data_IF_057155598387
#
_entry.id   IF_057155598387
#
_cell.length_a   1.000
_cell.length_b   1.000
_cell.length_c   1.000
_cell.angle_alpha   90.00
_cell.angle_beta   90.00
_cell.angle_gamma   90.00
#
_symmetry.space_group_name_H-M   'P 1'
#
loop_
_entity.id
_entity.type
_entity.pdbx_description
1 polymer ?
#
# COMPACT_ATOMS: atom_id res chain seq x y z
N UNK A 1 -15.33 0.45 -9.65
CA UNK A 1 -14.11 -0.44 -10.02
C UNK A 1 -14.36 -0.99 -11.24
N UNK A 2 -13.42 -1.13 -12.29
CA UNK A 2 -13.70 -1.84 -13.59
C UNK A 2 -13.35 -3.53 -13.31
N UNK A 3 -13.91 -3.31 -14.19
CA UNK A 3 -14.09 -5.41 -14.04
C UNK A 3 -13.14 -5.84 -15.37
N UNK A 4 -11.79 -6.77 -15.21
CA UNK A 4 -11.21 -6.72 -16.21
C UNK A 4 -10.99 -8.33 -16.36
N UNK A 5 -11.43 -9.31 -17.33
CA UNK A 5 -11.48 -10.25 -17.75
C UNK A 5 -10.03 -10.56 -17.95
N UNK A 6 -9.80 -12.10 -17.63
CA UNK A 6 -8.23 -12.51 -18.28
C UNK A 6 -7.57 -12.05 -19.50
N UNK A 7 -8.29 -12.07 -20.26
CA UNK A 7 -7.82 -11.58 -21.84
C UNK A 7 -7.27 -10.28 -21.52
N UNK A 8 -8.26 -9.21 -21.21
CA UNK A 8 -7.61 -8.19 -21.05
C UNK A 8 -6.48 -7.73 -19.96
N UNK A 9 -6.44 -8.71 -18.84
CA UNK A 9 -5.26 -8.53 -18.55
C UNK A 9 -4.48 -8.80 -18.52
N UNK A 10 -3.99 -9.93 -19.68
CA UNK A 10 -2.90 -9.92 -20.72
C UNK A 10 -2.64 -9.22 -21.46
N UNK A 11 -3.73 -8.20 -21.81
CA UNK A 11 -3.90 -6.86 -22.86
C UNK A 11 -3.11 -6.16 -21.93
N UNK A 12 -3.21 -5.60 -21.01
CA UNK A 12 -2.91 -4.69 -19.88
C UNK A 12 -1.75 -5.14 -19.73
N UNK A 13 -0.99 -6.08 -19.54
CA UNK A 13 0.55 -6.13 -19.09
C UNK A 13 1.19 -6.23 -20.25
N UNK A 14 0.65 -6.82 -21.58
CA UNK A 14 1.83 -6.36 -23.02
C UNK A 14 1.47 -4.79 -22.71
N UNK A 15 0.89 -3.94 -22.86
CA UNK A 15 1.35 -2.65 -23.11
C UNK A 15 1.85 -1.91 -22.24
N UNK A 16 1.61 -2.41 -20.80
CA UNK A 16 2.36 -1.87 -19.47
C UNK A 16 4.03 -2.17 -19.76
N UNK A 17 4.23 -3.32 -20.12
CA UNK A 17 5.63 -3.75 -20.66
C UNK A 17 6.43 -3.31 -21.73
N UNK A 18 5.26 -3.06 -23.04
CA UNK A 18 6.17 -2.86 -24.36
C UNK A 18 5.40 -0.87 -24.95
N UNK A 19 4.95 -0.41 -23.59
CA UNK A 19 4.36 0.55 -24.23
C UNK A 19 3.25 1.13 -25.07
N UNK A 20 3.16 2.10 -25.81
CA UNK A 20 2.20 2.63 -26.61
C UNK A 20 2.23 0.88 -27.71
N UNK A 21 1.26 0.77 -28.25
CA UNK A 21 0.84 0.03 -29.70
C UNK A 21 -0.59 -0.10 -29.83
N UNK A 22 -0.02 -0.30 -31.28
CA UNK A 22 -1.61 -0.93 -32.36
C UNK A 22 -2.19 -2.00 -31.95
N UNK A 23 -3.48 -2.10 -32.63
CA UNK A 23 -4.13 -3.78 -32.45
C UNK A 23 -3.05 -4.43 -33.02
N UNK A 24 -2.35 -4.48 -34.38
CA UNK A 24 -1.71 -5.45 -34.93
C UNK A 24 -0.38 -5.55 -34.11
N UNK A 25 -0.07 -5.05 -33.55
CA UNK A 25 1.17 -5.30 -32.18
C UNK A 25 0.81 -5.61 -31.14
N UNK A 26 -0.33 -5.54 -30.60
CA UNK A 26 -1.03 -6.41 -29.10
C UNK A 26 -1.65 -7.53 -29.92
N UNK A 27 -2.24 -8.02 -31.50
CA UNK A 27 -1.93 -9.10 -31.55
C UNK A 27 -1.09 -10.57 -31.90
N UNK A 28 0.20 -9.54 -32.24
CA UNK A 28 1.59 -10.34 -32.26
C UNK A 28 2.03 -10.91 -31.25
N UNK A 29 1.84 -9.31 -30.50
CA UNK A 29 2.43 -10.25 -29.30
C UNK A 29 1.30 -11.22 -28.32
N UNK A 30 0.38 -11.08 -28.27
CA UNK A 30 -0.55 -12.28 -27.47
C UNK A 30 -0.70 -13.55 -28.82
N UNK A 31 -0.43 -13.65 -29.90
CA UNK A 31 0.01 -14.67 -30.23
C UNK A 31 1.30 -15.76 -30.47
N UNK A 32 2.74 -14.55 -29.84
CA UNK A 32 3.76 -14.76 -29.68
C UNK A 32 3.41 -15.77 -28.31
N UNK A 33 2.54 -15.65 -27.40
CA UNK A 33 2.09 -16.11 -25.52
C UNK A 33 1.81 -17.11 -26.01
N UNK A 34 1.20 -17.58 -27.44
CA UNK A 34 0.20 -18.49 -27.39
C UNK A 34 -1.06 -18.58 -26.91
N UNK A 35 -1.64 -17.17 -27.19
CA UNK A 35 -3.07 -17.02 -27.43
C UNK A 35 -3.45 -17.06 -28.75
N UNK A 36 -4.37 -17.67 -29.13
CA UNK A 36 -4.90 -17.80 -30.40
C UNK A 36 -6.62 -16.64 -30.22
N UNK A 37 -6.37 -15.91 -31.17
CA UNK A 37 -7.56 -15.00 -30.93
C UNK A 37 -6.99 -13.90 -32.27
N UNK A 38 -8.70 -13.46 -32.53
CA UNK A 38 -8.53 -12.95 -34.11
C UNK A 38 -8.23 -11.73 -33.72
N UNK A 39 -7.93 -11.30 -34.53
CA UNK A 39 -7.49 -9.49 -34.62
C UNK A 39 -8.77 -8.56 -34.58
N UNK A 40 -9.54 -9.11 -35.00
CA UNK A 40 -11.01 -8.33 -34.77
C UNK A 40 -11.83 -8.51 -33.11
N UNK A 41 -11.54 -9.66 -32.31
CA UNK A 41 -11.36 -9.63 -31.41
C UNK A 41 -10.61 -9.10 -30.55
N UNK A 42 -9.59 -8.78 -31.12
CA UNK A 42 -8.39 -7.70 -30.02
C UNK A 42 -9.01 -6.55 -29.87
N UNK A 43 -9.18 -5.68 -31.23
CA UNK A 43 -9.76 -4.97 -31.85
C UNK A 43 -10.94 -4.35 -30.66
N UNK A 44 -12.18 -5.01 -30.86
CA UNK A 44 -13.00 -5.08 -29.68
C UNK A 44 -12.79 -4.64 -28.76
N UNK A 45 -12.17 -5.73 -28.11
CA UNK A 45 -11.23 -5.66 -26.89
C UNK A 45 -10.75 -4.33 -26.21
N UNK A 46 -9.39 -3.57 -26.72
CA UNK A 46 -8.96 -2.64 -27.14
C UNK A 46 -10.41 -1.48 -27.06
N UNK A 47 -10.57 -1.46 -28.05
CA UNK A 47 -11.97 -0.25 -27.94
C UNK A 47 -13.28 -0.25 -26.57
N UNK A 48 -13.10 -1.39 -25.86
CA UNK A 48 -14.18 -1.70 -24.66
C UNK A 48 -13.10 -1.20 -23.36
N UNK A 49 -11.67 -1.61 -23.37
CA UNK A 49 -11.30 -0.73 -22.54
C UNK A 49 -11.13 0.35 -22.31
N UNK A 50 -11.06 0.94 -23.88
CA UNK A 50 -10.53 2.61 -23.97
C UNK A 50 -12.10 3.33 -23.40
N UNK A 51 -13.06 2.60 -23.68
CA UNK A 51 -14.26 3.25 -23.23
C UNK A 51 -14.36 2.98 -21.65
N UNK A 52 -14.01 2.15 -21.19
CA UNK A 52 -13.63 1.89 -19.71
C UNK A 52 -13.17 2.35 -18.97
N UNK A 53 -12.24 3.23 -20.06
CA UNK A 53 -10.98 3.80 -19.09
C UNK A 53 -9.78 3.53 -18.55
N UNK A 54 -9.72 1.85 -18.38
CA UNK A 54 -8.06 1.39 -18.40
C UNK A 54 -6.94 1.60 -19.84
N UNK A 55 -7.71 1.82 -21.16
CA UNK A 55 -6.07 2.63 -21.90
C UNK A 55 -6.87 3.87 -22.53
N UNK A 56 -5.83 4.38 -22.99
CA UNK A 56 -6.15 5.63 -23.68
C UNK A 56 -6.04 6.00 -25.37
N UNK A 57 -6.51 5.86 -25.67
CA UNK A 57 -6.58 5.74 -27.26
C UNK A 57 -6.10 6.83 -27.57
N UNK A 58 -4.95 6.97 -29.10
CA UNK A 58 -4.42 8.13 -29.63
C UNK A 58 -4.56 7.63 -30.96
N UNK A 59 -4.79 8.53 -31.67
CA UNK A 59 -4.64 8.88 -32.75
C UNK A 59 -6.51 8.28 -33.74
N UNK A 60 -6.43 8.19 -34.90
CA UNK A 60 -7.47 8.34 -35.61
C UNK A 60 -7.59 6.66 -36.93
N UNK A 61 -9.01 6.43 -37.06
CA UNK A 61 -8.66 5.41 -37.91
C UNK A 61 -7.49 3.99 -37.93
N UNK A 62 -6.92 3.93 -39.27
CA UNK A 62 -5.36 2.86 -39.18
C UNK A 62 -4.65 3.19 -38.28
N UNK A 63 -4.52 4.24 -37.49
CA UNK A 63 -3.36 4.89 -37.07
C UNK A 63 -3.73 4.98 -35.28
N UNK A 64 -4.86 4.67 -35.35
CA UNK A 64 -4.85 4.29 -33.60
C UNK A 64 -3.88 3.10 -32.78
N UNK A 65 -3.45 3.64 -32.06
CA UNK A 65 -3.03 2.99 -30.91
C UNK A 65 -3.05 3.24 -29.55
N UNK A 66 -2.48 2.85 -28.41
CA UNK A 66 -3.44 2.21 -27.51
C UNK A 66 -2.21 2.45 -26.07
N UNK A 67 -2.57 3.53 -25.36
CA UNK A 67 -1.43 3.60 -23.86
C UNK A 67 -2.16 2.78 -23.10
N UNK A 68 -1.64 2.54 -21.61
CA UNK A 68 -2.06 1.94 -20.32
C UNK A 68 -2.44 3.76 -19.80
N UNK A 69 -3.57 3.72 -18.95
CA UNK A 69 -4.08 4.59 -18.21
C UNK A 69 -3.65 4.39 -17.01
N UNK A 70 -3.78 5.58 -16.22
CA UNK A 70 -3.61 5.14 -14.81
C UNK A 70 -4.48 4.11 -14.20
N UNK A 71 -5.90 4.38 -14.32
CA UNK A 71 -6.51 3.19 -14.06
C UNK A 71 -6.14 2.14 -14.45
N UNK A 72 -5.94 1.77 -15.96
CA UNK A 72 -5.28 0.73 -16.48
C UNK A 72 -3.98 0.00 -15.43
N UNK A 73 -3.21 0.86 -15.31
CA UNK A 73 -1.89 0.17 -14.32
C UNK A 73 -2.23 0.20 -12.63
N UNK A 74 -3.23 0.62 -12.53
CA UNK A 74 -3.38 0.40 -10.80
C UNK A 74 -3.90 -0.71 -10.53
N UNK A 75 -4.98 -1.63 -11.71
CA UNK A 75 -5.66 -2.92 -11.91
C UNK A 75 -5.34 -4.07 -12.61
N UNK A 76 -4.20 -3.80 -12.85
CA UNK A 76 -3.05 -4.28 -13.79
C UNK A 76 -2.75 -5.83 -13.12
N UNK A 77 -3.10 -6.59 -12.73
CA UNK A 77 -2.22 -7.99 -12.07
C UNK A 77 -1.09 -8.26 -12.67
N UNK A 78 -0.18 -8.01 -11.48
CA UNK A 78 0.86 -8.42 -11.57
C UNK A 78 1.96 -9.42 -10.83
N UNK A 79 2.09 -10.67 -11.37
CA UNK A 79 2.43 -11.38 -10.11
C UNK A 79 3.77 -11.04 -9.46
N UNK A 80 3.91 -10.70 -8.24
CA UNK A 80 4.93 -10.22 -7.44
C UNK A 80 6.27 -10.84 -7.66
N UNK A 81 6.27 -12.05 -7.23
CA UNK A 81 7.40 -13.07 -7.49
C UNK A 81 7.89 -13.05 -8.76
N UNK A 82 7.04 -13.46 -9.80
CA UNK A 82 7.63 -12.81 -11.03
C UNK A 82 8.66 -11.84 -11.86
N UNK A 83 7.59 -10.34 -11.25
CA UNK A 83 8.53 -9.56 -11.31
C UNK A 83 10.11 -9.18 -10.52
N UNK A 84 9.65 -9.42 -8.99
CA UNK A 84 10.52 -8.71 -8.08
C UNK A 84 11.82 -9.82 -8.68
N UNK A 85 11.92 -11.03 -9.52
CA UNK A 85 12.58 -12.05 -9.57
C UNK A 85 13.40 -11.42 -11.45
N UNK A 86 13.26 -10.81 -11.79
CA UNK A 86 13.95 -9.87 -12.77
C UNK A 86 14.60 -8.56 -12.45
N UNK A 87 16.12 -8.49 -12.86
CA UNK A 87 17.32 -7.78 -11.99
C UNK A 87 16.46 -6.25 -11.84
N UNK A 88 16.60 -5.30 -11.19
CA UNK A 88 16.01 -3.99 -11.57
C UNK A 88 15.72 -3.49 -12.32
N UNK A 89 17.17 -3.15 -13.47
CA UNK A 89 17.27 -2.30 -14.19
C UNK A 89 16.57 -2.70 -15.73
N UNK A 90 16.78 -4.14 -15.36
CA UNK A 90 15.94 -5.13 -16.18
C UNK A 90 14.35 -4.83 -16.74
N UNK A 91 13.45 -4.89 -15.41
CA UNK A 91 12.31 -4.52 -14.93
C UNK A 91 11.42 -3.67 -15.98
N UNK A 92 10.13 -3.80 -16.68
CA UNK A 92 9.57 -2.91 -17.17
C UNK A 92 8.72 -1.78 -15.84
N UNK A 93 7.96 -0.53 -16.23
CA UNK A 93 7.51 0.15 -16.12
C UNK A 93 8.10 1.10 -15.75
N UNK A 94 7.73 2.11 -14.49
CA UNK A 94 7.83 3.56 -14.14
C UNK A 94 8.94 3.68 -12.94
N UNK A 95 10.62 4.62 -14.41
CA UNK A 95 11.56 5.15 -13.40
C UNK A 95 11.40 6.19 -12.21
N UNK A 96 10.46 6.74 -12.70
CA UNK A 96 10.26 8.20 -11.82
C UNK A 96 8.42 8.21 -11.37
N UNK A 97 8.69 9.14 -10.57
CA UNK A 97 7.22 9.75 -9.68
C UNK A 97 5.95 9.29 -10.88
N UNK A 98 4.83 9.20 -10.79
CA UNK A 98 3.82 9.20 -11.99
C UNK A 98 2.58 10.40 -11.36
N UNK A 99 2.74 11.84 -11.68
CA UNK A 99 2.49 12.96 -11.16
C UNK A 99 0.24 12.58 -11.75
N UNK A 100 0.28 11.71 -12.41
CA UNK A 100 -1.08 11.47 -12.35
C UNK A 100 -1.62 10.67 -12.01
N UNK A 101 -0.99 9.75 -10.87
CA UNK A 101 -1.37 8.60 -9.85
C UNK A 101 -2.58 9.09 -9.17
N UNK A 102 -2.18 10.16 -8.05
CA UNK A 102 -3.26 10.06 -7.44
C UNK A 102 -4.43 11.13 -7.98
N UNK A 103 -4.62 12.11 -8.93
CA UNK A 103 -5.31 12.97 -9.24
C UNK A 103 -6.66 11.75 -9.78
N UNK A 104 -6.32 10.26 -10.55
CA UNK A 104 -7.06 9.97 -11.35
C UNK A 104 -6.74 8.69 -10.53
N UNK A 105 -6.73 8.07 -9.40
CA UNK A 105 -6.57 7.50 -8.43
C UNK A 105 -8.69 6.77 -8.51
N UNK A 106 -8.35 5.64 -8.82
CA UNK A 106 -9.96 5.23 -8.63
C UNK A 106 -10.40 5.05 -6.80
N UNK A 107 -11.78 5.62 -7.22
CA UNK A 107 -12.49 6.02 -5.68
C UNK A 107 -12.70 4.54 -5.35
N UNK A 108 -12.81 3.25 -5.76
CA UNK A 108 -13.11 1.92 -4.98
C UNK A 108 -11.88 1.16 -5.85
N UNK A 109 -11.20 0.37 -4.94
CA UNK A 109 -10.08 -0.46 -4.80
C UNK A 109 -10.50 -1.84 -4.39
N UNK A 110 -11.47 -1.83 -3.80
CA UNK A 110 -11.92 -3.45 -3.46
C UNK A 110 -13.22 -3.17 -4.53
N UNK A 111 -13.64 -4.74 -4.82
CA UNK A 111 -14.70 -4.81 -5.21
C UNK A 111 -16.18 -5.51 -4.37
N UNK A 112 -17.05 -5.58 -4.85
CA UNK A 112 -18.34 -5.53 -3.94
C UNK A 112 -17.82 -7.13 -3.74
N UNK A 113 -17.70 -8.32 -3.63
CA UNK A 113 -17.47 -9.40 -3.01
C UNK A 113 -16.20 -8.91 -1.75
N UNK A 114 -15.14 -8.55 -2.28
CA UNK A 114 -14.18 -7.93 -1.30
C UNK A 114 -14.40 -6.89 -0.28
N UNK A 115 -15.58 -6.15 -0.44
CA UNK A 115 -15.73 -5.54 0.31
C UNK A 115 -17.11 -5.68 1.35
N UNK A 116 -17.92 -7.09 0.53
CA UNK A 116 -18.64 -8.08 1.63
C UNK A 116 -17.42 -8.80 2.12
N UNK A 117 -16.50 -9.16 1.94
CA UNK A 117 -15.58 -10.45 3.05
C UNK A 117 -15.54 -9.07 4.05
N UNK A 118 -14.70 -8.13 3.95
CA UNK A 118 -14.53 -7.15 4.65
C UNK A 118 -15.32 -6.80 5.77
N UNK A 119 -16.38 -6.45 5.31
CA UNK A 119 -17.66 -5.93 6.13
C UNK A 119 -17.93 -7.09 7.18
N UNK A 120 -18.00 -7.96 6.66
CA UNK A 120 -18.28 -9.50 7.50
C UNK A 120 -17.16 -9.48 8.83
N UNK A 121 -15.81 -9.56 8.28
CA UNK A 121 -15.06 -9.56 9.20
C UNK A 121 -14.85 -7.99 10.06
N UNK A 122 -15.35 -7.17 9.61
CA UNK A 122 -15.64 -5.90 10.65
C UNK A 122 -16.75 -5.95 11.59
N UNK A 123 -17.78 -6.63 10.92
CA UNK A 123 -19.29 -7.00 11.84
C UNK A 123 -18.60 -7.94 13.16
N UNK A 124 -18.31 -8.83 13.25
CA UNK A 124 -17.16 -9.97 13.77
C UNK A 124 -16.56 -9.07 14.98
N UNK A 125 -15.49 -8.27 14.43
CA UNK A 125 -14.75 -7.52 14.94
C UNK A 125 -15.24 -6.61 16.12
N UNK A 126 -16.70 -6.39 16.14
CA UNK A 126 -17.20 -5.15 16.63
C UNK A 126 -18.18 -6.10 17.44
N UNK A 127 -18.31 -7.35 17.47
CA UNK A 127 -19.31 -8.31 18.21
C UNK A 127 -18.61 -8.73 19.44
N UNK A 128 -16.89 -8.58 18.84
CA UNK A 128 -15.89 -9.46 19.78
C UNK A 128 -15.87 -8.23 20.60
N UNK A 129 -15.33 -6.99 20.65
CA UNK A 129 -15.25 -5.94 21.10
C UNK A 129 -16.39 -5.37 21.81
N UNK A 130 -17.12 -5.24 21.66
CA UNK A 130 -18.54 -4.89 22.58
C UNK A 130 -18.58 -5.63 23.50
N UNK A 131 -18.37 -7.39 23.81
CA UNK A 131 -18.22 -8.26 24.69
C UNK A 131 -17.62 -8.57 25.89
N UNK A 132 -16.12 -7.45 25.58
CA UNK A 132 -15.18 -7.69 26.33
C UNK A 132 -15.35 -6.22 27.79
N UNK A 133 -14.55 -7.33 29.01
CA UNK A 133 -14.85 -6.21 30.06
C UNK A 133 -13.60 -5.38 29.83
N UNK A 134 -13.27 -4.60 30.41
CA UNK A 134 -12.13 -3.36 30.51
C UNK A 134 -10.52 -3.96 30.65
N UNK A 135 -10.59 -4.69 31.82
CA UNK A 135 -9.52 -5.76 31.74
C UNK A 135 -9.18 -6.61 30.44
N UNK A 136 -9.94 -7.60 30.29
CA UNK A 136 -9.94 -8.44 28.98
C UNK A 136 -9.11 -6.96 27.88
N UNK A 137 -10.35 -6.11 27.62
CA UNK A 137 -9.79 -5.02 26.64
C UNK A 137 -8.26 -4.65 26.82
N UNK A 138 -7.64 -4.56 28.28
CA UNK A 138 -6.17 -4.19 28.08
C UNK A 138 -5.35 -5.03 27.99
N UNK A 139 -5.79 -6.43 28.03
CA UNK A 139 -4.50 -7.21 27.61
C UNK A 139 -4.54 -7.26 26.22
N UNK A 140 -5.75 -7.17 25.45
CA UNK A 140 -5.75 -7.33 24.28
C UNK A 140 -5.38 -6.04 23.55
N UNK A 141 -5.05 -5.31 23.77
CA UNK A 141 -4.96 -3.58 23.17
C UNK A 141 -3.24 -4.52 23.55
N UNK A 142 -2.84 -4.48 24.49
CA UNK A 142 -1.51 -4.69 24.81
C UNK A 142 -0.59 -5.77 23.98
N UNK A 143 -1.64 -7.19 23.89
CA UNK A 143 -0.90 -8.34 22.91
C UNK A 143 -1.06 -7.55 21.47
N UNK A 144 -2.12 -6.77 21.03
CA UNK A 144 -2.45 -6.42 19.52
C UNK A 144 -0.89 -5.33 19.70
N UNK A 145 -0.59 -4.10 20.07
CA UNK A 145 0.34 -3.57 20.35
C UNK A 145 1.75 -3.83 20.59
N UNK A 146 1.91 -5.13 20.96
CA UNK A 146 3.48 -6.05 21.32
C UNK A 146 3.28 -6.96 19.84
N UNK A 147 2.47 -6.89 18.98
CA UNK A 147 2.27 -8.01 17.85
C UNK A 147 2.48 -6.91 17.06
N UNK A 148 2.23 -5.96 16.56
CA UNK A 148 2.01 -5.05 15.84
C UNK A 148 3.13 -4.48 15.67
N UNK A 149 4.16 -3.81 16.65
CA UNK A 149 5.44 -3.02 17.17
C UNK A 149 6.54 -4.22 16.81
N UNK A 150 6.39 -5.43 16.61
CA UNK A 150 7.25 -6.23 16.49
C UNK A 150 7.32 -6.57 15.18
N UNK A 151 6.54 -7.18 14.37
CA UNK A 151 6.38 -7.32 12.98
C UNK A 151 6.42 -5.80 12.01
N UNK A 152 5.89 -4.91 12.31
CA UNK A 152 6.22 -3.28 11.33
C UNK A 152 7.92 -3.34 11.58
N UNK A 153 8.59 -3.34 12.55
CA UNK A 153 10.21 -3.11 13.09
C UNK A 153 10.77 -4.10 12.16
N UNK A 154 10.01 -5.20 11.77
CA UNK A 154 11.02 -6.62 11.62
C UNK A 154 10.80 -6.56 10.08
N UNK A 155 9.56 -6.16 9.57
CA UNK A 155 10.04 -5.87 7.81
C UNK A 155 10.80 -4.67 7.52
N UNK A 156 10.99 -3.69 8.14
CA UNK A 156 12.21 -3.06 8.21
C UNK A 156 13.43 -3.56 8.76
N UNK A 157 13.68 -4.57 8.66
CA UNK A 157 14.90 -5.10 9.49
C UNK A 157 15.42 -5.30 10.40
N UNK A 158 14.43 -4.87 10.95
CA UNK A 158 14.65 -5.19 12.99
C UNK A 158 14.86 -6.71 13.60
N UNK A 159 15.78 -7.05 14.02
CA UNK A 159 15.77 -8.31 14.11
C UNK A 159 15.59 -9.18 15.60
N UNK A 160 14.83 -8.11 16.58
CA UNK A 160 13.84 -8.61 17.92
C UNK A 160 13.13 -9.68 17.54
N UNK A 161 13.01 -10.60 18.11
CA UNK A 161 11.70 -11.68 18.04
C UNK A 161 10.53 -11.03 18.85
N UNK A 162 9.39 -11.91 19.08
CA UNK A 162 8.40 -11.33 19.48
C UNK A 162 8.47 -11.59 21.14
N UNK A 163 8.77 -12.73 21.82
CA UNK A 163 9.48 -12.44 22.88
C UNK A 163 10.00 -11.34 23.55
N UNK A 164 11.61 -10.97 22.94
CA UNK A 164 11.84 -9.86 23.06
C UNK A 164 11.38 -8.96 22.92
N UNK A 165 10.62 -8.52 22.13
CA UNK A 165 9.76 -7.36 21.73
C UNK A 165 8.62 -7.34 22.89
N UNK A 166 7.70 -8.62 23.65
CA UNK A 166 7.19 -8.72 24.77
C UNK A 166 7.89 -7.99 25.98
N UNK A 167 9.32 -8.53 26.28
CA UNK A 167 10.09 -7.87 27.22
C UNK A 167 10.45 -6.61 27.55
N UNK A 168 10.87 -6.06 26.11
CA UNK A 168 10.83 -5.11 26.07
C UNK A 168 9.76 -4.28 26.44
N UNK A 169 8.62 -4.03 26.19
CA UNK A 169 7.55 -3.50 26.26
C UNK A 169 6.85 -3.65 27.48
N UNK A 170 6.57 -4.81 28.22
CA UNK A 170 5.77 -5.07 29.42
C UNK A 170 6.79 -4.94 30.74
N UNK A 171 8.24 -4.98 30.46
CA UNK A 171 9.41 -4.99 31.30
C UNK A 171 10.57 -4.30 31.59
N UNK A 172 10.55 -3.47 30.18
CA UNK A 172 11.58 -2.60 29.43
C UNK A 172 12.94 -2.99 29.68
N UNK A 173 12.88 -4.05 29.13
CA UNK A 173 14.10 -5.10 29.55
C UNK A 173 14.47 -4.67 27.44
N UNK A 174 15.92 -4.27 27.57
CA UNK A 174 16.43 -4.71 26.11
C UNK A 174 16.80 -6.32 26.14
N UNK A 175 16.62 -6.58 24.89
CA UNK A 175 17.32 -8.01 24.81
C UNK A 175 18.78 -7.98 24.25
N UNK A 176 19.85 -8.40 24.78
CA UNK A 176 21.19 -8.22 24.27
C UNK A 176 21.58 -8.67 23.03
N UNK A 177 22.80 -7.92 22.47
CA UNK A 177 23.17 -8.49 21.46
C UNK A 177 22.28 -7.78 19.90
N UNK A 178 21.44 -6.85 20.37
CA UNK A 178 21.03 -5.84 19.75
C UNK A 178 21.37 -4.74 19.55
N UNK A 179 21.20 -3.95 18.35
CA UNK A 179 21.52 -2.37 18.24
C UNK A 179 20.67 -1.82 19.43
N UNK A 180 21.25 -0.44 20.03
CA UNK A 180 19.97 0.51 20.77
C UNK A 180 19.07 1.15 20.23
N UNK A 181 19.01 1.42 18.85
CA UNK A 181 18.14 1.63 17.60
C UNK A 181 17.10 0.97 17.33
N UNK A 182 17.48 -0.41 17.46
CA UNK A 182 16.46 -1.40 16.69
C UNK A 182 15.42 -1.33 18.53
N UNK A 183 15.79 -1.73 19.46
CA UNK A 183 14.52 -1.26 20.66
C UNK A 183 13.75 0.09 21.19
N UNK A 184 14.62 1.54 20.24
CA UNK A 184 13.89 2.12 20.59
C UNK A 184 12.92 2.76 18.96
N UNK A 185 12.81 2.14 17.87
CA UNK A 185 12.22 1.78 17.31
C UNK A 185 11.03 0.86 17.24
N UNK A 186 10.56 -0.18 17.99
CA UNK A 186 9.90 -1.19 18.57
C UNK A 186 9.11 -0.07 19.34
N UNK A 187 9.90 0.48 20.16
CA UNK A 187 8.82 1.83 21.84
C UNK A 187 7.98 2.91 20.94
N UNK A 188 8.76 3.17 20.38
CA UNK A 188 8.42 4.69 19.39
C UNK A 188 7.18 3.89 18.46
N UNK A 189 7.13 3.06 17.92
CA UNK A 189 6.23 2.49 17.30
C UNK A 189 4.92 1.85 17.98
N UNK A 190 4.73 1.55 19.01
CA UNK A 190 4.02 1.34 20.41
C UNK A 190 3.58 2.67 20.65
N UNK A 191 4.41 3.39 21.20
CA UNK A 191 4.11 5.23 21.64
C UNK A 191 3.07 5.41 20.45
N UNK A 192 3.81 5.49 19.51
CA UNK A 192 2.52 6.20 18.10
C UNK A 192 1.49 5.34 17.72
N UNK A 193 1.45 4.15 17.88
CA UNK A 193 0.03 3.59 17.41
C UNK A 193 -0.88 3.67 19.42
N UNK A 194 -0.71 3.78 20.51
CA UNK A 194 -1.06 4.67 21.52
C UNK A 194 -1.78 6.01 21.37
N UNK A 195 -0.66 7.00 20.82
CA UNK A 195 -1.08 8.15 20.21
C UNK A 195 -2.54 7.90 19.63
N UNK A 196 -1.96 7.85 18.42
CA UNK A 196 -2.98 7.36 17.44
C UNK A 196 -4.48 6.64 18.33
N UNK A 197 -4.57 6.07 19.04
CA UNK A 197 -5.93 5.53 19.53
C UNK A 197 -6.08 6.52 20.97
N UNK A 198 -5.69 7.36 21.32
CA UNK A 198 -5.70 8.27 22.47
C UNK A 198 -6.50 9.25 21.58
N UNK A 199 -6.08 9.83 20.23
CA UNK A 199 -6.06 11.06 19.38
C UNK A 199 -7.23 10.17 17.81
N UNK A 200 -7.99 9.20 18.22
CA UNK A 200 -8.58 8.95 16.62
C UNK A 200 -9.66 10.27 15.87
N UNK A 201 -10.21 10.64 16.80
CA UNK A 201 -10.97 11.86 16.02
C UNK A 201 -9.74 12.67 15.02
N UNK A 202 -8.60 13.00 15.01
CA UNK A 202 -7.51 13.99 14.41
C UNK A 202 -7.63 12.79 13.32
N UNK A 203 -7.66 11.73 12.85
CA UNK A 203 -7.29 11.17 11.98
C UNK A 203 -8.62 10.54 10.59
N UNK A 204 -10.08 10.81 11.26
CA UNK A 204 -10.91 11.05 10.28
C UNK A 204 -10.84 11.65 8.72
N UNK A 205 -9.46 12.61 8.70
CA UNK A 205 -8.93 13.05 7.40
C UNK A 205 -7.30 13.01 7.47
N UNK A 206 -6.92 12.46 6.29
CA UNK A 206 -5.42 12.52 6.26
C UNK A 206 -5.08 14.00 5.64
N UNK A 207 -4.39 14.34 6.48
CA UNK A 207 -3.06 15.93 6.30
C UNK A 207 -2.10 15.57 6.34
N UNK A 208 -1.13 16.49 5.98
CA UNK A 208 0.55 16.64 6.12
C UNK A 208 0.60 17.15 7.90
N UNK A 209 0.06 17.49 8.11
CA UNK A 209 0.44 17.94 9.87
C UNK A 209 0.27 16.57 10.89
N UNK A 210 -0.92 16.01 10.57
CA UNK A 210 -0.75 14.40 10.84
C UNK A 210 0.38 13.56 10.55
N UNK A 211 0.71 13.53 9.85
CA UNK A 211 1.63 12.83 8.87
C UNK A 211 2.85 12.90 9.75
N UNK A 212 3.55 14.81 9.52
CA UNK A 212 4.40 14.72 10.32
C UNK A 212 4.36 14.46 12.24
N UNK A 213 3.69 14.92 12.55
CA UNK A 213 3.23 14.01 14.39
C UNK A 213 3.56 12.69 14.26
N UNK A 214 3.01 12.35 13.49
CA UNK A 214 3.05 10.32 13.97
C UNK A 214 4.52 10.34 13.09
N UNK A 215 5.23 10.53 12.72
CA UNK A 215 6.48 10.83 12.33
C UNK A 215 7.22 10.95 13.05
N UNK A 216 7.09 12.59 13.58
CA UNK A 216 7.78 12.96 14.87
C UNK A 216 8.01 11.89 16.25
N UNK A 217 7.30 10.86 15.99
CA UNK A 217 7.16 10.09 16.99
C UNK A 217 7.82 9.09 17.09
N UNK A 218 7.44 8.16 15.84
CA UNK A 218 8.33 6.99 14.87
C UNK A 218 9.80 6.91 15.48
N UNK A 219 10.44 8.64 14.85
CA UNK A 219 11.85 8.84 14.66
C UNK A 219 12.60 9.28 15.89
N UNK A 220 12.06 9.32 17.37
CA UNK A 220 12.08 9.87 18.48
C UNK A 220 13.48 9.16 18.72
N UNK A 221 14.59 10.03 18.90
CA UNK A 221 15.77 9.31 19.26
C UNK A 221 16.63 8.89 18.49
N UNK A 222 16.00 8.59 17.45
CA UNK A 222 16.59 7.80 15.97
C UNK A 222 17.90 8.52 15.38
N UNK A 223 17.95 9.99 15.74
CA UNK A 223 19.04 10.70 14.69
C UNK A 223 18.40 11.19 13.31
N UNK A 224 17.24 11.22 12.89
CA UNK A 224 15.94 11.59 11.76
C UNK A 224 15.79 12.38 11.98
N UNK A 225 15.81 13.27 10.70
CA UNK A 225 15.12 14.70 10.85
C UNK A 225 13.66 14.30 10.44
N UNK A 226 12.80 15.56 11.49
CA UNK A 226 11.43 15.71 11.07
C UNK A 226 11.19 16.60 10.14
N UNK A 227 9.70 16.27 9.68
CA UNK A 227 9.38 17.11 8.34
C UNK A 227 9.64 16.36 7.31
N UNK A 228 9.08 17.14 6.19
CA UNK A 228 9.57 16.66 4.74
C UNK A 228 10.96 16.86 4.52
N UNK A 229 11.52 15.57 3.88
CA UNK A 229 13.03 15.54 3.70
C UNK A 229 13.11 16.38 2.33
N UNK A 230 14.62 17.05 2.32
CA UNK A 230 15.26 18.04 1.75
C UNK A 230 16.31 17.36 0.70
N UNK A 231 16.70 16.24 1.38
CA UNK A 231 17.44 15.64 0.24
C UNK A 231 16.93 14.26 -0.61
N UNK A 232 17.33 13.91 -1.17
CA UNK A 232 17.71 12.53 -2.18
C UNK A 232 17.39 11.32 -1.05
N UNK A 233 16.48 10.50 -1.75
CA UNK A 233 16.17 8.99 -1.38
C UNK A 233 15.92 7.96 -2.45
N UNK A 234 16.92 7.16 -2.29
CA UNK A 234 17.22 5.66 -2.66
C UNK A 234 16.15 4.73 -2.07
N UNK A 235 15.35 3.65 -2.93
CA UNK A 235 14.90 2.28 -2.60
C UNK A 235 15.92 1.12 -3.29
N UNK A 236 16.31 0.62 -2.00
CA UNK A 236 17.26 -0.71 -1.97
C UNK A 236 16.26 -1.65 -3.09
N UNK A 237 17.13 -2.37 -4.11
CA UNK A 237 16.28 -3.14 -5.02
C UNK A 237 15.01 -2.40 -5.69
N UNK A 238 14.79 -1.30 -5.95
CA UNK A 238 14.62 -0.60 -7.30
C UNK A 238 14.93 0.51 -7.77
N UNK A 239 14.63 0.68 -9.31
CA UNK A 239 14.95 1.51 -10.32
C UNK A 239 13.98 2.75 -9.80
N UNK A 240 12.89 2.63 -9.30
CA UNK A 240 12.22 4.14 -9.15
C UNK A 240 12.64 4.66 -8.16
N UNK A 241 12.52 6.46 -8.51
CA UNK A 241 13.11 7.12 -7.96
C UNK A 241 12.12 7.90 -7.65
N UNK A 242 12.31 8.26 -6.34
CA UNK A 242 11.01 8.97 -5.59
C UNK A 242 11.74 10.89 -6.00
N UNK A 243 10.71 11.63 -5.90
CA UNK A 243 10.58 13.18 -6.15
C UNK A 243 11.43 13.27 -5.40
N UNK A 244 12.59 14.19 -5.83
CA UNK A 244 13.61 14.86 -4.99
C UNK A 244 13.61 16.81 -4.60
N UNK A 245 12.76 17.08 -4.99
CA UNK A 245 11.86 18.62 -4.52
C UNK A 245 11.23 18.66 -3.78
N UNK A 246 11.35 19.55 -2.77
CA UNK A 246 10.56 19.92 -1.55
C UNK A 246 8.89 20.27 -1.99
N UNK A 247 8.87 20.85 -3.10
CA UNK A 247 7.62 21.40 -3.13
C UNK A 247 6.93 20.72 -3.94
N UNK A 248 7.45 19.57 -5.21
CA UNK A 248 6.50 18.72 -5.41
C UNK A 248 6.02 17.46 -4.97
N UNK A 249 7.10 17.25 -3.87
CA UNK A 249 6.35 16.17 -2.36
C UNK A 249 5.33 16.62 -2.06
N UNK A 250 5.35 18.11 -1.52
CA UNK A 250 4.26 19.04 -0.85
C UNK A 250 2.94 18.57 -1.66
N UNK A 251 3.28 19.06 -2.67
CA UNK A 251 1.87 18.81 -3.69
C UNK A 251 1.50 17.12 -4.20
N UNK A 252 2.88 16.55 -4.12
CA UNK A 252 2.15 14.93 -4.30
C UNK A 252 1.52 14.67 -2.70
N UNK A 253 1.84 15.01 -1.41
CA UNK A 253 1.11 14.95 -0.36
C UNK A 253 0.08 15.28 -0.29
N UNK A 254 -0.70 16.36 -0.60
CA UNK A 254 -2.12 17.18 -0.78
C UNK A 254 -2.46 16.61 -1.60
N UNK A 255 -2.32 16.35 -3.06
CA UNK A 255 -2.90 15.04 -4.05
C UNK A 255 -2.99 13.81 -3.19
N UNK A 256 -2.66 13.08 -2.58
CA UNK A 256 -2.83 12.16 -2.16
C UNK A 256 -3.71 12.14 -1.05
N UNK A 257 -3.92 13.34 -0.39
CA UNK A 257 -4.94 13.74 0.38
C UNK A 257 -6.24 13.64 -0.07
N UNK A 258 -6.15 14.45 -1.34
CA UNK A 258 -7.29 14.65 -2.00
C UNK A 258 -7.86 13.33 -2.57
N UNK A 259 -7.27 12.40 -3.07
CA UNK A 259 -7.27 10.87 -3.41
C UNK A 259 -8.26 10.35 -2.46
N UNK A 260 -7.13 10.09 -1.28
CA UNK A 260 -7.75 9.98 0.18
C UNK A 260 -9.30 10.06 0.24
N UNK A 261 -9.65 11.39 0.54
CA UNK A 261 -10.69 11.93 0.65
C UNK A 261 -11.62 11.35 -0.52
N UNK A 262 -11.38 11.52 -1.51
CA UNK A 262 -12.45 10.79 -2.66
C UNK A 262 -13.06 9.17 -1.84
N UNK A 263 -11.49 8.76 -2.33
CA UNK A 263 -11.92 6.84 -1.75
C UNK A 263 -13.21 6.45 -1.06
N UNK A 264 -14.03 5.97 -1.40
CA UNK A 264 -15.32 5.02 -0.85
C UNK A 264 -15.58 5.00 0.72
N UNK A 265 -14.37 4.02 0.69
CA UNK A 265 -14.78 2.84 1.89
C UNK A 265 -13.68 3.52 2.76
N UNK A 266 -13.53 2.74 4.02
CA UNK A 266 -12.21 3.15 4.97
C UNK A 266 -10.87 2.19 4.78
N UNK A 267 -11.47 1.16 4.08
CA UNK A 267 -10.35 0.06 3.49
C UNK A 267 -9.79 1.10 2.43
N UNK A 268 -10.39 1.46 1.35
CA UNK A 268 -9.80 2.18 0.06
C UNK A 268 -9.04 3.31 0.81
N UNK A 269 -9.77 4.07 1.68
CA UNK A 269 -8.15 5.15 2.26
C UNK A 269 -7.52 4.52 2.97
N UNK A 270 -6.96 3.65 3.67
CA UNK A 270 -6.59 2.97 4.52
C UNK A 270 -5.16 2.55 3.39
N UNK A 271 -5.67 1.71 2.62
CA UNK A 271 -5.18 1.14 1.46
C UNK A 271 -4.00 2.10 0.82
N UNK A 272 -4.63 3.03 0.48
CA UNK A 272 -4.01 4.00 -0.42
C UNK A 272 -3.17 5.34 0.57
N UNK A 273 -3.45 5.36 1.43
CA UNK A 273 -2.17 5.84 2.52
C UNK A 273 -1.12 5.01 2.85
N UNK A 274 -1.18 3.73 2.89
CA UNK A 274 -0.29 3.15 3.20
C UNK A 274 0.82 3.12 2.12
N UNK A 275 0.06 2.48 0.53
CA UNK A 275 0.97 2.29 -0.46
C UNK A 275 1.54 4.05 -1.10
N UNK A 276 0.38 5.04 -0.76
CA UNK A 276 0.58 6.68 -0.88
C UNK A 276 1.66 6.99 -0.84
N UNK A 277 2.19 7.10 1.00
CA UNK A 277 3.05 7.56 1.52
C UNK A 277 4.49 6.80 1.01
N UNK A 278 4.08 5.29 1.33
CA UNK A 278 5.32 4.62 0.53
C UNK A 278 6.27 4.97 -0.74
N UNK A 279 4.86 5.33 -1.55
CA UNK A 279 5.75 5.47 -2.65
C UNK A 279 6.08 6.82 -2.79
N UNK A 280 5.41 7.56 -2.32
CA UNK A 280 6.14 9.74 -2.46
C UNK A 280 7.40 9.47 -1.45
N UNK A 281 7.40 8.64 -0.68
CA UNK A 281 8.82 9.05 0.34
C UNK A 281 9.16 10.25 0.70
N UNK A 282 7.68 10.69 1.55
CA UNK A 282 8.13 12.25 1.68
C UNK A 282 9.22 12.79 3.17
N UNK A 283 9.55 11.74 3.73
CA UNK A 283 10.52 11.47 4.93
C UNK A 283 11.66 10.79 4.39
N UNK A 284 12.68 11.33 5.56
CA UNK A 284 14.00 11.23 5.44
C UNK A 284 14.29 9.48 5.95
N UNK A 285 13.79 8.71 6.55
CA UNK A 285 13.67 7.64 6.81
C UNK A 285 11.88 7.02 7.13
N UNK A 286 11.40 6.21 8.01
CA UNK A 286 10.66 5.60 8.67
C UNK A 286 9.24 5.25 7.49
N UNK A 287 9.70 5.95 6.45
CA UNK A 287 8.19 6.14 5.33
C UNK A 287 7.27 4.91 5.45
N UNK A 288 7.53 4.12 5.34
CA UNK A 288 6.64 2.93 5.13
C UNK A 288 6.14 2.47 6.78
N UNK A 289 6.72 2.79 7.64
CA UNK A 289 6.29 2.32 9.32
C UNK A 289 5.15 3.60 9.32
N UNK A 290 5.43 4.71 8.92
CA UNK A 290 4.49 5.80 8.66
C UNK A 290 2.76 5.70 8.11
N UNK A 291 3.56 5.08 6.77
CA UNK A 291 2.79 4.68 6.11
C UNK A 291 1.38 3.30 6.72
N UNK A 292 2.09 2.58 7.40
CA UNK A 292 1.58 1.32 8.14
C UNK A 292 0.77 2.05 9.32
N UNK A 293 1.16 2.85 10.24
CA UNK A 293 0.61 3.78 11.36
C UNK A 293 -0.58 4.66 11.23
N UNK A 294 -0.22 5.12 9.33
CA UNK A 294 -1.64 6.34 8.97
C UNK A 294 -2.97 5.48 9.09
N UNK A 295 -2.67 4.16 7.94
CA UNK A 295 -3.71 3.00 7.60
C UNK A 295 -4.35 2.96 8.82
N UNK A 296 -3.71 2.70 10.08
CA UNK A 296 -4.24 2.20 11.15
C UNK A 296 -4.87 3.29 11.54
N UNK A 297 -4.34 4.60 11.68
CA UNK A 297 -5.06 5.77 12.21
C UNK A 297 -6.60 5.89 11.68
N UNK A 298 -6.59 5.63 10.10
CA UNK A 298 -7.59 5.94 9.37
C UNK A 298 -8.74 4.84 9.29
N UNK A 299 -8.07 3.57 9.97
CA UNK A 299 -8.95 2.70 10.36
C UNK A 299 -10.11 2.42 11.44
N UNK A 300 -9.11 3.28 12.60
CA UNK A 300 -9.11 2.94 14.20
C UNK A 300 -10.51 4.40 13.82
N UNK A 301 -10.16 5.70 13.16
CA UNK A 301 -11.23 6.67 13.40
C UNK A 301 -12.45 6.58 12.66
N UNK A 302 -12.58 5.60 11.91
CA UNK A 302 -14.11 5.39 11.29
C UNK A 302 -14.34 3.38 12.53
N UNK A 303 -13.82 3.44 13.09
CA UNK A 303 -14.14 2.59 14.09
C UNK A 303 -13.89 0.95 13.51
N UNK A 304 -12.79 1.13 12.59
CA UNK A 304 -12.78 -0.39 12.15
C UNK A 304 -11.36 -0.97 12.47
N UNK A 305 -11.03 -2.88 12.56
CA UNK A 305 -9.98 -2.64 13.03
C UNK A 305 -8.69 -2.64 12.84
N UNK A 306 -7.72 -2.61 13.31
CA UNK A 306 -6.55 -1.58 12.85
C UNK A 306 -5.48 -3.39 12.66
N UNK A 307 -4.55 -2.67 11.40
CA UNK A 307 -3.93 -4.32 10.79
C UNK A 307 -3.00 -4.38 11.86
N UNK A 308 -2.41 -5.33 12.38
CA UNK A 308 -1.50 -6.07 13.21
C UNK A 308 -0.09 -6.53 12.45
N UNK A 309 -0.18 -6.58 11.13
CA UNK A 309 0.61 -7.31 10.02
C UNK A 309 1.21 -8.25 10.80
N UNK A 310 0.79 -9.25 11.93
CA UNK A 310 1.94 -10.25 11.88
C UNK A 310 1.43 -11.63 11.26
N UNK A 311 0.53 -12.01 10.27
CA UNK A 311 0.90 -13.12 9.79
C UNK A 311 1.29 -12.74 8.20
N UNK A 312 1.68 -11.70 8.01
CA UNK A 312 2.33 -11.23 6.62
C UNK A 312 3.53 -11.92 6.50
N UNK A 313 3.87 -12.34 5.14
CA UNK A 313 5.13 -13.00 4.81
C UNK A 313 5.92 -11.51 4.94
N UNK A 314 6.85 -11.38 4.87
CA UNK A 314 7.79 -10.10 4.62
C UNK A 314 8.71 -9.90 3.27
N UNK A 315 8.69 -10.78 2.66
CA UNK A 315 9.44 -10.91 0.95
C UNK A 315 7.91 -10.52 0.18
N UNK A 316 6.75 -11.14 0.20
CA UNK A 316 5.72 -10.98 -0.46
C UNK A 316 5.25 -9.18 -0.02
N UNK A 317 5.00 -9.04 1.26
CA UNK A 317 5.28 -7.26 1.16
C UNK A 317 5.86 -6.62 0.58
N UNK A 318 7.06 -6.42 0.94
CA UNK A 318 8.42 -5.78 -0.21
C UNK A 318 8.16 -6.07 -0.91
N UNK A 319 8.17 -7.43 -2.05
CA UNK A 319 8.14 -7.58 -3.42
C UNK A 319 6.75 -6.32 -3.83
N UNK A 320 5.12 -7.00 -3.24
CA UNK A 320 4.00 -6.10 -3.52
C UNK A 320 4.33 -4.64 -3.57
N UNK A 321 4.69 -3.89 -2.37
CA UNK A 321 5.33 -2.92 -2.50
C UNK A 321 6.72 -2.19 -3.32
N UNK A 322 7.32 -2.77 -4.23
CA UNK A 322 8.06 -2.98 -5.03
C UNK A 322 7.56 -2.65 -6.47
N UNK A 323 6.75 -3.63 -7.01
CA UNK A 323 5.57 -3.72 -8.29
C UNK A 323 4.65 -2.55 -7.97
N UNK A 324 4.07 -1.93 -7.00
CA UNK A 324 3.69 -0.72 -6.85
C UNK A 324 4.24 0.22 -7.39
N UNK A 325 5.50 0.71 -6.48
CA UNK A 325 6.54 1.50 -7.07
C UNK A 325 6.85 1.67 -8.63
N UNK A 326 7.06 0.76 -9.15
CA UNK A 326 8.07 0.57 -10.54
C UNK A 326 5.91 0.43 -11.58
N UNK A 327 5.09 0.07 -11.36
CA UNK A 327 4.19 -0.54 -11.72
C UNK A 327 2.78 0.71 -11.92
N UNK A 328 2.53 1.08 -10.60
CA UNK A 328 1.64 1.66 -9.99
C UNK A 328 0.52 0.71 -10.32
N UNK A 329 0.61 -0.62 -9.92
CA UNK A 329 -0.34 -1.49 -9.84
C UNK A 329 -0.04 -2.44 -8.42
N UNK A 330 -1.61 -1.80 -7.80
CA UNK A 330 -2.24 -1.98 -6.32
C UNK A 330 -2.52 -3.38 -6.11
N UNK A 331 -2.76 -4.35 -7.29
CA UNK A 331 -3.61 -5.70 -7.17
C UNK A 331 -2.61 -7.14 -6.09
N UNK A 332 -1.40 -7.00 -6.29
CA UNK A 332 -0.86 -7.99 -5.04
C UNK A 332 -0.43 -7.42 -3.73
N UNK A 333 -0.36 -5.64 -3.80
CA UNK A 333 -0.84 -5.29 -2.69
C UNK A 333 -2.21 -5.38 -1.49
N UNK A 334 -3.49 -5.02 -2.51
CA UNK A 334 -4.83 -5.06 -2.27
C UNK A 334 -4.96 -6.37 -1.79
N UNK A 335 -4.15 -7.29 -2.18
CA UNK A 335 -4.53 -8.74 -1.59
C UNK A 335 -4.10 -9.08 -0.16
N UNK A 336 -2.71 -8.67 -0.01
CA UNK A 336 -1.97 -8.73 1.50
C UNK A 336 -3.32 -7.67 2.46
N UNK A 337 -3.51 -6.55 1.80
CA UNK A 337 -4.22 -5.61 2.73
C UNK A 337 -5.62 -6.68 3.46
N UNK A 338 -5.95 -7.17 2.30
CA UNK A 338 -7.42 -8.07 2.65
C UNK A 338 -7.04 -8.56 3.69
N UNK A 339 -6.62 -9.58 3.70
CA UNK A 339 -5.80 -10.76 4.42
C UNK A 339 -5.39 -10.67 5.71
N UNK A 340 -4.34 -9.16 6.04
CA UNK A 340 -4.42 -8.59 6.82
C UNK A 340 -5.38 -8.46 7.77
N UNK A 341 -6.11 -7.63 7.04
CA UNK A 341 -7.72 -6.96 7.78
C UNK A 341 -8.24 -8.01 8.25
N UNK A 342 -9.04 -8.99 7.22
CA UNK A 342 -9.56 -10.09 7.95
C UNK A 342 -9.23 -11.06 8.91
N UNK A 343 -7.45 -11.19 9.01
CA UNK A 343 -7.14 -11.56 10.10
C UNK A 343 -7.40 -10.94 11.57
N UNK A 344 -7.00 -9.67 11.31
CA UNK A 344 -7.00 -8.35 12.68
C UNK A 344 -7.95 -8.32 13.44
N UNK A 345 -8.90 -8.67 12.45
CA UNK A 345 -10.63 -8.75 12.92
C UNK A 345 -11.33 -10.39 13.71
N UNK A 346 -10.44 -10.89 12.92
CA UNK A 346 -10.49 -12.61 13.69
C UNK A 346 -9.68 -12.69 14.63
N UNK A 347 -8.74 -12.05 15.07
CA UNK A 347 -7.80 -12.32 15.93
C UNK A 347 -8.13 -10.97 17.19
N UNK A 348 -8.40 -9.87 16.77
CA UNK A 348 -8.16 -9.26 18.28
C UNK A 348 -9.48 -8.25 18.23
N UNK A 349 -9.13 -7.67 19.65
CA UNK A 349 -10.57 -6.98 19.51
C UNK A 349 -9.69 -5.68 20.48
N UNK A 350 -9.57 -4.70 19.73
CA UNK A 350 -9.02 -3.84 20.55
C UNK A 350 -10.33 -2.78 20.18
N UNK A 351 -10.40 -2.31 21.87
CA UNK A 351 -11.25 -1.17 21.91
C UNK A 351 -10.58 0.21 22.17
#
# INVERSE_FOLDING_TARGET
>A
MIKLNQRQQSILKIILEKGRLQSSEVHEELTKRGEDISLVSIKRALSSMAKDGALTSIGLGRNTSYEISTIGRVFTDIAEKGYTGIEPDSRFGLDNYNFNLFPEFPTEIFNENEISDLSIATKEYHQKSRNLSSVLGDKELQRFVIELSWKSSKIEGNTYTLLDTERLIKDEIEAPGHAKDEARMILNHKDAFLFVRENEQEYQAFNLRNLEELHGILIKGLGVNKGIRKGLVGITGSKYKPLDNVFQIREAIESLGEAISRAKTPYDKALLALVGISYIQPLEDGNKRTGRLMANALLLSHGYAPLSYRSVNEDDFKGSILVFYETNSVISFKQIFKEQYIFAAEHYAVK
#
